data_IF_138316712013
#
_entry.id   IF_138316712013
#
_cell.length_a   1.000
_cell.length_b   1.000
_cell.length_c   1.000
_cell.angle_alpha   90.00
_cell.angle_beta   90.00
_cell.angle_gamma   90.00
#
_symmetry.space_group_name_H-M   'P 1'
#
loop_
_entity.id
_entity.type
_entity.pdbx_description
1 polymer ?
2 non-polymer ?
3 non-polymer ?
4 non-polymer ?
5 non-polymer ?
6 water ?
#
# COMPACT_ATOMS: atom_id res chain seq x y z
N UNK A 3 -1.12 -19.08 -9.94
CA UNK A 3 -2.49 -19.46 -9.48
C UNK A 3 -2.70 -19.38 -7.97
N UNK A 4 -1.61 -19.57 -7.23
CA UNK A 4 -1.64 -19.52 -5.77
C UNK A 4 -2.33 -18.27 -5.27
N UNK A 5 -3.27 -18.46 -4.34
CA UNK A 5 -3.88 -17.35 -3.65
C UNK A 5 -2.78 -16.65 -2.86
N UNK A 6 -2.73 -15.33 -2.97
CA UNK A 6 -1.82 -14.53 -2.20
C UNK A 6 -2.67 -13.63 -1.30
N UNK A 7 -2.28 -13.59 -0.03
CA UNK A 7 -2.94 -12.76 1.00
C UNK A 7 -1.92 -11.86 1.67
N UNK A 8 -2.18 -10.55 1.64
CA UNK A 8 -1.30 -9.59 2.29
C UNK A 8 -1.96 -9.20 3.59
N UNK A 9 -1.43 -9.71 4.69
CA UNK A 9 -1.92 -9.37 6.01
C UNK A 9 -1.48 -7.96 6.40
N UNK A 10 -2.45 -7.06 6.48
CA UNK A 10 -2.15 -5.62 6.50
C UNK A 10 -2.46 -4.96 7.84
N UNK A 11 -1.45 -4.29 8.37
CA UNK A 11 -1.61 -3.37 9.48
C UNK A 11 -1.94 -1.99 8.92
N UNK A 12 -3.11 -1.46 9.28
CA UNK A 12 -3.51 -0.10 8.86
C UNK A 12 -3.39 0.81 10.06
N UNK A 13 -2.71 1.94 9.89
CA UNK A 13 -2.47 2.88 10.98
C UNK A 13 -2.99 4.25 10.56
N UNK A 14 -3.72 4.90 11.47
CA UNK A 14 -4.20 6.27 11.26
C UNK A 14 -3.62 7.15 12.35
N UNK A 15 -3.15 8.34 12.00
CA UNK A 15 -2.55 9.23 13.00
C UNK A 15 -3.58 10.08 13.75
N UNK A 16 -3.12 10.88 14.71
CA UNK A 16 -4.01 11.73 15.51
C UNK A 16 -4.82 12.72 14.66
N UNK A 17 -4.23 13.19 13.57
CA UNK A 17 -4.91 14.09 12.65
C UNK A 17 -6.10 13.42 11.96
N UNK A 18 -5.95 12.15 11.60
CA UNK A 18 -7.03 11.38 11.02
C UNK A 18 -8.17 11.20 12.02
N UNK A 19 -7.82 10.93 13.28
CA UNK A 19 -8.81 10.76 14.34
C UNK A 19 -9.55 12.07 14.60
N UNK A 20 -8.82 13.17 14.66
CA UNK A 20 -9.39 14.49 14.92
C UNK A 20 -10.42 14.86 13.86
N UNK A 21 -10.12 14.54 12.60
CA UNK A 21 -10.99 14.92 11.47
C UNK A 21 -12.16 13.97 11.24
N UNK A 22 -11.89 12.67 11.18
CA UNK A 22 -12.93 11.67 10.87
C UNK A 22 -13.71 11.23 12.11
N UNK A 23 -13.08 11.39 13.27
CA UNK A 23 -13.67 11.03 14.58
C UNK A 23 -14.17 9.61 14.64
N UNK A 24 -15.36 9.45 15.22
CA UNK A 24 -16.07 8.16 15.31
C UNK A 24 -16.20 7.39 13.99
N UNK A 25 -16.21 8.10 12.85
CA UNK A 25 -16.34 7.44 11.54
C UNK A 25 -15.05 6.96 10.90
N UNK A 26 -13.94 7.09 11.63
CA UNK A 26 -12.60 6.73 11.11
C UNK A 26 -12.43 5.25 10.75
N UNK A 27 -12.82 4.34 11.63
CA UNK A 27 -12.64 2.92 11.35
C UNK A 27 -13.40 2.53 10.10
N UNK A 28 -14.66 2.97 9.99
CA UNK A 28 -15.44 2.68 8.80
C UNK A 28 -14.77 3.28 7.56
N UNK A 29 -14.25 4.49 7.70
CA UNK A 29 -13.61 5.17 6.57
C UNK A 29 -12.40 4.39 6.08
N UNK A 30 -11.55 3.95 7.02
CA UNK A 30 -10.32 3.23 6.67
C UNK A 30 -10.64 1.90 6.02
N UNK A 31 -11.62 1.16 6.55
CA UNK A 31 -12.01 -0.10 5.91
C UNK A 31 -12.62 0.12 4.51
N UNK A 32 -13.31 1.23 4.30
CA UNK A 32 -13.86 1.57 2.99
C UNK A 32 -12.72 1.86 2.01
N UNK A 33 -11.74 2.65 2.44
CA UNK A 33 -10.57 2.98 1.62
C UNK A 33 -9.83 1.69 1.25
N UNK A 34 -9.66 0.82 2.23
CA UNK A 34 -8.88 -0.40 2.02
C UNK A 34 -9.67 -1.41 1.17
N UNK A 35 -10.98 -1.46 1.32
CA UNK A 35 -11.79 -2.28 0.43
C UNK A 35 -11.61 -1.87 -1.02
N UNK A 36 -11.60 -0.57 -1.28
CA UNK A 36 -11.40 -0.04 -2.62
C UNK A 36 -10.01 -0.37 -3.15
N UNK A 37 -8.98 -0.19 -2.32
CA UNK A 37 -7.63 -0.61 -2.74
C UNK A 37 -7.59 -2.12 -3.01
N UNK A 38 -8.27 -2.90 -2.17
CA UNK A 38 -8.30 -4.35 -2.36
C UNK A 38 -8.96 -4.71 -3.69
N UNK A 39 -9.99 -3.96 -4.07
CA UNK A 39 -10.67 -4.23 -5.33
C UNK A 39 -9.71 -4.03 -6.51
N UNK A 40 -8.92 -2.96 -6.45
CA UNK A 40 -7.87 -2.73 -7.46
C UNK A 40 -6.91 -3.91 -7.57
N UNK A 41 -6.48 -4.46 -6.43
CA UNK A 41 -5.51 -5.57 -6.43
C UNK A 41 -6.08 -6.91 -6.88
N UNK A 42 -7.41 -7.01 -6.99
CA UNK A 42 -8.02 -8.20 -7.58
C UNK A 42 -8.37 -8.03 -9.04
N UNK A 43 -8.14 -6.86 -9.61
CA UNK A 43 -8.49 -6.66 -11.01
C UNK A 43 -7.58 -7.53 -11.88
N UNK A 44 -8.18 -8.23 -12.86
CA UNK A 44 -7.42 -9.15 -13.71
C UNK A 44 -6.18 -8.55 -14.42
N UNK A 45 -6.22 -7.26 -14.75
CA UNK A 45 -5.07 -6.53 -15.32
C UNK A 45 -3.76 -6.68 -14.53
N UNK A 46 -3.83 -6.97 -13.25
CA UNK A 46 -2.64 -7.18 -12.42
C UNK A 46 -1.94 -8.53 -12.69
N UNK A 47 -2.66 -9.45 -13.32
CA UNK A 47 -2.18 -10.78 -13.74
C UNK A 47 -1.89 -11.77 -12.61
N UNK A 48 -1.34 -11.31 -11.50
CA UNK A 48 -1.17 -12.15 -10.32
C UNK A 48 -1.94 -11.48 -9.20
N UNK A 49 -3.28 -11.66 -9.17
CA UNK A 49 -4.04 -10.96 -8.15
C UNK A 49 -3.70 -11.40 -6.74
N UNK A 50 -3.88 -10.49 -5.80
CA UNK A 50 -3.55 -10.72 -4.41
C UNK A 50 -4.70 -10.17 -3.60
N UNK A 51 -4.93 -10.76 -2.43
CA UNK A 51 -5.99 -10.32 -1.55
C UNK A 51 -5.38 -9.42 -0.49
N UNK A 52 -5.67 -8.12 -0.56
CA UNK A 52 -5.23 -7.18 0.46
C UNK A 52 -6.21 -7.27 1.63
N UNK A 53 -5.72 -7.79 2.76
CA UNK A 53 -6.60 -8.08 3.89
C UNK A 53 -6.21 -7.24 5.11
N UNK A 54 -7.12 -6.41 5.61
CA UNK A 54 -6.84 -5.70 6.85
C UNK A 54 -6.97 -6.68 8.01
N UNK A 55 -5.86 -6.87 8.72
CA UNK A 55 -5.84 -7.77 9.91
C UNK A 55 -5.65 -7.03 11.25
N UNK A 56 -5.07 -5.83 11.21
CA UNK A 56 -4.92 -4.99 12.37
C UNK A 56 -5.14 -3.54 11.96
N UNK A 57 -5.75 -2.81 12.86
CA UNK A 57 -6.08 -1.42 12.60
C UNK A 57 -5.76 -0.64 13.87
N UNK A 58 -4.80 0.28 13.75
CA UNK A 58 -4.35 1.12 14.85
C UNK A 58 -4.74 2.58 14.63
N UNK A 59 -5.41 3.17 15.62
CA UNK A 59 -5.73 4.61 15.57
C UNK A 59 -4.94 5.29 16.68
N UNK A 60 -4.03 6.20 16.32
CA UNK A 60 -3.14 6.83 17.29
C UNK A 60 -3.79 8.04 17.96
N UNK A 66 3.73 6.99 19.28
CA UNK A 66 3.63 6.89 17.83
C UNK A 66 4.85 7.41 17.07
N UNK A 67 4.81 7.30 15.73
CA UNK A 67 5.89 7.73 14.85
C UNK A 67 5.90 9.23 14.58
N UNK A 68 7.02 9.75 14.08
CA UNK A 68 7.15 11.18 13.78
C UNK A 68 6.57 11.53 12.41
N UNK A 69 5.46 12.26 12.40
CA UNK A 69 4.80 12.67 11.17
C UNK A 69 5.05 14.16 10.92
N UNK A 70 5.67 14.47 9.78
CA UNK A 70 5.90 15.86 9.38
C UNK A 70 5.88 16.02 7.88
N UNK A 71 6.22 17.24 7.39
CA UNK A 71 6.18 17.58 5.96
C UNK A 71 7.04 16.69 5.06
N UNK A 72 8.23 16.31 5.53
CA UNK A 72 9.09 15.44 4.73
C UNK A 72 8.46 14.06 4.70
N UNK A 73 8.12 13.62 3.49
CA UNK A 73 7.58 12.29 3.29
C UNK A 73 8.65 11.23 3.57
N UNK A 74 9.88 11.48 3.13
CA UNK A 74 10.97 10.53 3.33
C UNK A 74 11.20 10.22 4.81
N UNK A 75 11.24 11.24 5.65
CA UNK A 75 11.53 10.98 7.06
C UNK A 75 10.30 10.48 7.83
N UNK A 76 9.09 10.87 7.38
CA UNK A 76 7.85 10.30 7.92
C UNK A 76 7.78 8.80 7.61
N UNK A 77 8.16 8.42 6.40
CA UNK A 77 8.18 7.01 6.02
C UNK A 77 9.23 6.25 6.84
N UNK A 78 10.42 6.84 7.01
CA UNK A 78 11.48 6.19 7.77
C UNK A 78 11.08 6.04 9.24
N UNK A 79 10.47 7.08 9.81
CA UNK A 79 10.00 7.05 11.18
C UNK A 79 8.94 5.97 11.34
N UNK A 80 7.92 6.01 10.49
CA UNK A 80 6.84 5.02 10.55
C UNK A 80 7.36 3.60 10.39
N UNK A 81 8.25 3.39 9.42
CA UNK A 81 8.75 2.04 9.16
C UNK A 81 9.58 1.49 10.33
N UNK A 82 10.32 2.35 11.02
CA UNK A 82 11.01 1.91 12.24
C UNK A 82 10.00 1.60 13.35
N UNK A 83 9.00 2.46 13.50
CA UNK A 83 8.01 2.32 14.56
C UNK A 83 7.17 1.03 14.41
N UNK A 84 6.76 0.72 13.17
CA UNK A 84 5.84 -0.40 12.96
C UNK A 84 6.48 -1.75 13.28
N UNK A 85 7.80 -1.84 13.13
CA UNK A 85 8.54 -3.04 13.51
C UNK A 85 8.16 -3.51 14.91
N UNK A 86 8.01 -2.56 15.83
CA UNK A 86 7.72 -2.87 17.21
C UNK A 86 6.40 -3.56 17.46
N UNK A 87 5.44 -3.40 16.56
CA UNK A 87 4.12 -4.00 16.74
C UNK A 87 4.08 -5.42 16.19
N UNK A 88 5.05 -5.77 15.36
CA UNK A 88 5.02 -7.05 14.65
C UNK A 88 5.60 -8.15 15.53
N UNK A 89 5.44 -9.38 15.07
CA UNK A 89 6.02 -10.55 15.74
C UNK A 89 6.99 -11.23 14.77
N UNK A 90 7.93 -12.05 15.30
CA UNK A 90 8.95 -12.61 14.40
C UNK A 90 8.46 -13.59 13.34
N UNK A 91 7.42 -14.38 13.65
CA UNK A 91 6.97 -15.43 12.75
C UNK A 91 5.55 -15.19 12.22
N UNK A 92 5.39 -15.49 10.94
CA UNK A 92 4.11 -15.31 10.22
C UNK A 92 3.01 -16.24 10.74
N UNK A 93 3.43 -17.34 11.38
CA UNK A 93 2.55 -18.27 12.09
C UNK A 93 1.71 -17.62 13.20
N UNK A 94 2.24 -16.56 13.81
CA UNK A 94 1.54 -15.83 14.86
C UNK A 94 0.40 -15.01 14.27
N UNK A 95 -0.82 -15.07 14.86
CA UNK A 95 -1.96 -14.27 14.35
C UNK A 95 -1.74 -12.76 14.31
N UNK A 96 -0.92 -12.24 15.23
CA UNK A 96 -0.63 -10.80 15.30
C UNK A 96 0.36 -10.37 14.24
N UNK A 97 1.02 -11.32 13.59
CA UNK A 97 1.99 -10.96 12.55
C UNK A 97 1.29 -10.35 11.35
N UNK A 98 1.93 -9.34 10.77
CA UNK A 98 1.43 -8.71 9.56
C UNK A 98 2.54 -8.59 8.53
N UNK A 99 2.12 -8.58 7.27
CA UNK A 99 3.00 -8.61 6.10
C UNK A 99 3.37 -7.20 5.60
N UNK A 100 2.50 -6.21 5.80
CA UNK A 100 2.81 -4.85 5.39
C UNK A 100 2.11 -3.86 6.32
N UNK A 101 2.69 -2.67 6.44
CA UNK A 101 2.19 -1.61 7.31
C UNK A 101 1.91 -0.36 6.46
N UNK A 102 0.71 0.20 6.58
CA UNK A 102 0.34 1.39 5.81
C UNK A 102 -0.22 2.46 6.75
N UNK A 103 0.35 3.66 6.64
CA UNK A 103 -0.04 4.78 7.47
C UNK A 103 -0.85 5.78 6.68
N UNK A 104 -2.00 6.17 7.21
CA UNK A 104 -2.78 7.29 6.69
C UNK A 104 -2.65 8.47 7.64
N UNK A 105 -2.37 9.62 7.06
CA UNK A 105 -2.25 10.87 7.81
C UNK A 105 -2.91 12.00 7.04
N UNK A 106 -3.36 13.02 7.77
CA UNK A 106 -3.84 14.26 7.17
C UNK A 106 -2.72 15.28 6.93
N UNK A 107 -1.50 14.98 7.41
CA UNK A 107 -0.32 15.81 7.13
C UNK A 107 -0.09 15.97 5.63
N UNK A 108 0.11 17.21 5.19
CA UNK A 108 0.52 17.46 3.81
C UNK A 108 1.97 16.98 3.66
N UNK A 109 2.13 15.84 2.97
CA UNK A 109 3.44 15.24 2.75
C UNK A 109 4.13 15.92 1.59
N UNK A 110 5.44 16.09 1.71
CA UNK A 110 6.22 16.82 0.70
C UNK A 110 7.48 16.09 0.28
N UNK A 111 7.89 16.35 -0.95
CA UNK A 111 9.18 15.91 -1.47
C UNK A 111 10.20 17.02 -1.24
N UNK A 112 11.31 16.94 -1.94
CA UNK A 112 12.39 17.94 -1.81
C UNK A 112 12.00 19.38 -2.25
N UNK A 113 11.18 19.48 -3.30
CA UNK A 113 10.88 20.77 -3.95
C UNK A 113 9.42 21.21 -3.89
N UNK A 114 8.47 20.26 -3.82
CA UNK A 114 7.07 20.62 -3.67
C UNK A 114 6.35 19.67 -2.72
N UNK A 115 5.11 20.03 -2.41
CA UNK A 115 4.25 19.25 -1.55
C UNK A 115 3.13 18.57 -2.32
N UNK A 116 3.32 18.42 -3.63
CA UNK A 116 2.35 17.72 -4.51
C UNK A 116 2.27 16.22 -4.19
N UNK A 117 3.29 15.71 -3.51
CA UNK A 117 3.34 14.28 -3.19
C UNK A 117 2.12 13.89 -2.32
N UNK A 118 1.58 12.70 -2.56
CA UNK A 118 0.47 12.17 -1.75
C UNK A 118 0.86 10.94 -0.94
N UNK A 119 2.09 10.47 -1.10
CA UNK A 119 2.48 9.25 -0.40
C UNK A 119 3.89 8.83 -0.72
N UNK A 120 4.34 7.78 -0.04
CA UNK A 120 5.70 7.27 -0.28
C UNK A 120 5.79 5.82 0.19
N UNK A 121 6.65 5.05 -0.47
CA UNK A 121 6.96 3.68 -0.08
C UNK A 121 8.27 3.29 -0.69
N UNK A 122 9.03 2.44 -0.02
CA UNK A 122 10.19 1.84 -0.68
C UNK A 122 9.71 0.70 -1.58
N UNK A 123 10.55 0.35 -2.54
CA UNK A 123 10.14 -0.49 -3.65
C UNK A 123 10.55 -1.95 -3.43
N UNK A 124 9.59 -2.88 -3.59
CA UNK A 124 9.88 -4.31 -3.59
C UNK A 124 10.28 -4.87 -2.24
N UNK A 125 9.45 -4.59 -1.23
CA UNK A 125 9.79 -4.87 0.16
C UNK A 125 8.79 -5.77 0.91
N UNK A 126 7.80 -6.30 0.20
CA UNK A 126 6.57 -6.79 0.84
C UNK A 126 6.77 -7.88 1.89
N UNK A 127 7.75 -8.76 1.68
CA UNK A 127 8.00 -9.86 2.64
C UNK A 127 9.21 -9.64 3.57
N UNK A 128 9.69 -8.40 3.58
CA UNK A 128 10.71 -7.98 4.52
C UNK A 128 10.07 -7.13 5.61
N UNK A 129 9.81 -7.74 6.77
CA UNK A 129 9.15 -6.97 7.86
C UNK A 129 9.82 -5.69 8.32
N UNK A 130 11.13 -5.57 8.12
CA UNK A 130 11.84 -4.34 8.43
C UNK A 130 11.53 -3.20 7.47
N UNK A 131 11.07 -3.54 6.27
CA UNK A 131 10.97 -2.58 5.18
C UNK A 131 9.59 -2.46 4.54
N UNK A 132 8.65 -3.34 4.89
CA UNK A 132 7.36 -3.41 4.15
C UNK A 132 6.40 -2.34 4.65
N UNK A 133 6.55 -1.13 4.12
CA UNK A 133 5.94 0.09 4.68
C UNK A 133 5.49 1.05 3.61
N UNK A 134 4.41 1.76 3.89
CA UNK A 134 3.88 2.79 3.00
C UNK A 134 3.18 3.86 3.83
N UNK A 135 3.22 5.10 3.34
CA UNK A 135 2.50 6.21 3.93
C UNK A 135 1.62 6.87 2.86
N UNK A 136 0.47 7.36 3.30
CA UNK A 136 -0.54 7.96 2.43
C UNK A 136 -1.08 9.23 3.07
N UNK A 137 -1.04 10.31 2.29
CA UNK A 137 -1.72 11.55 2.65
C UNK A 137 -3.19 11.39 2.29
N UNK A 138 -4.04 11.37 3.29
CA UNK A 138 -5.49 11.25 3.10
C UNK A 138 -6.08 12.53 2.50
N UNK A 139 -6.54 12.46 1.26
CA UNK A 139 -7.16 13.62 0.59
C UNK A 139 -8.66 13.64 0.75
N UNK A 140 -9.23 12.54 1.24
CA UNK A 140 -10.64 12.44 1.59
C UNK A 140 -11.54 11.84 0.53
N UNK A 141 -11.01 11.63 -0.67
CA UNK A 141 -11.79 11.13 -1.82
C UNK A 141 -11.05 10.08 -2.65
N UNK A 142 -9.77 10.31 -2.93
CA UNK A 142 -9.00 9.39 -3.79
C UNK A 142 -7.94 8.59 -3.04
N UNK A 143 -8.06 8.50 -1.72
CA UNK A 143 -7.01 7.87 -0.88
C UNK A 143 -6.78 6.40 -1.19
N UNK A 144 -7.82 5.70 -1.65
CA UNK A 144 -7.67 4.30 -2.06
C UNK A 144 -6.72 4.16 -3.24
N UNK A 145 -6.72 5.13 -4.14
CA UNK A 145 -5.86 5.08 -5.32
C UNK A 145 -4.42 5.37 -4.92
N UNK A 146 -4.24 6.31 -4.01
CA UNK A 146 -2.91 6.58 -3.48
C UNK A 146 -2.37 5.35 -2.75
N UNK A 147 -3.22 4.73 -1.94
CA UNK A 147 -2.81 3.50 -1.26
C UNK A 147 -2.42 2.43 -2.27
N UNK A 148 -3.22 2.26 -3.32
CA UNK A 148 -2.89 1.24 -4.33
C UNK A 148 -1.55 1.56 -5.02
N UNK A 149 -1.27 2.84 -5.28
CA UNK A 149 0.01 3.24 -5.89
C UNK A 149 1.20 2.86 -4.98
N UNK A 150 1.08 3.17 -3.69
CA UNK A 150 2.15 2.93 -2.74
C UNK A 150 2.35 1.44 -2.56
N UNK A 151 1.25 0.69 -2.43
CA UNK A 151 1.31 -0.76 -2.38
C UNK A 151 1.88 -1.38 -3.66
N UNK A 152 1.62 -0.77 -4.83
CA UNK A 152 2.26 -1.20 -6.08
C UNK A 152 3.77 -1.11 -5.96
N UNK A 153 4.27 -0.01 -5.42
CA UNK A 153 5.71 0.11 -5.16
C UNK A 153 6.21 -0.99 -4.20
N UNK A 154 5.47 -1.26 -3.14
CA UNK A 154 5.85 -2.32 -2.19
C UNK A 154 5.97 -3.66 -2.92
N UNK A 155 5.12 -3.87 -3.92
CA UNK A 155 5.15 -5.06 -4.80
C UNK A 155 6.14 -4.96 -5.98
N UNK A 156 7.07 -4.03 -5.88
CA UNK A 156 8.19 -3.86 -6.81
C UNK A 156 7.87 -3.13 -8.11
N UNK A 157 6.70 -2.51 -8.20
CA UNK A 157 6.31 -1.82 -9.43
C UNK A 157 7.00 -0.46 -9.58
N UNK A 158 7.31 -0.13 -10.83
CA UNK A 158 7.85 1.17 -11.25
C UNK A 158 6.74 2.10 -11.72
N UNK A 159 7.10 3.35 -12.00
CA UNK A 159 6.18 4.24 -12.71
C UNK A 159 6.07 3.91 -14.19
N UNK A 160 4.90 4.16 -14.75
CA UNK A 160 4.60 3.80 -16.13
C UNK A 160 5.33 4.62 -17.18
N UNK A 161 5.91 5.75 -16.78
CA UNK A 161 6.75 6.56 -17.67
C UNK A 161 8.25 6.23 -17.55
N UNK A 162 8.58 5.23 -16.74
CA UNK A 162 9.97 4.74 -16.63
C UNK A 162 10.37 4.02 -17.92
N UNK A 163 11.68 3.88 -18.15
CA UNK A 163 12.20 3.29 -19.39
C UNK A 163 11.74 1.84 -19.55
N UNK A 164 11.90 1.02 -18.48
CA UNK A 164 11.45 -0.39 -18.56
C UNK A 164 9.96 -0.53 -18.85
N UNK A 165 9.16 0.44 -18.39
CA UNK A 165 7.72 0.41 -18.62
C UNK A 165 7.31 0.82 -20.03
N UNK A 166 8.09 1.65 -20.70
CA UNK A 166 7.77 2.07 -22.08
C UNK A 166 7.78 0.87 -23.03
N UNK A 167 8.81 0.03 -22.88
CA UNK A 167 8.95 -1.22 -23.65
C UNK A 167 7.83 -2.22 -23.39
N UNK A 168 7.39 -2.31 -22.13
CA UNK A 168 6.34 -3.24 -21.71
C UNK A 168 4.92 -2.71 -21.97
N UNK A 169 4.71 -1.40 -21.93
CA UNK A 169 3.38 -0.83 -22.14
C UNK A 169 3.05 -0.46 -23.58
N UNK A 170 4.07 -0.17 -24.38
CA UNK A 170 3.86 0.35 -25.72
C UNK A 170 3.68 1.86 -25.65
N UNK A 171 3.36 2.49 -26.79
CA UNK A 171 3.29 3.94 -26.90
C UNK A 171 1.89 4.55 -26.72
N UNK A 172 0.86 3.72 -26.68
CA UNK A 172 -0.53 4.20 -26.75
C UNK A 172 -1.18 4.33 -25.38
N UNK A 175 -1.14 7.51 -19.07
CA UNK A 175 -1.19 8.17 -17.77
C UNK A 175 -2.43 7.76 -16.98
N UNK A 176 -3.01 6.65 -17.38
CA UNK A 176 -4.37 6.28 -17.01
C UNK A 176 -4.38 5.06 -16.06
N UNK A 177 -3.22 4.76 -15.47
CA UNK A 177 -3.09 3.59 -14.59
C UNK A 177 -2.67 3.99 -13.18
N UNK A 178 -2.72 3.03 -12.25
CA UNK A 178 -2.34 3.29 -10.86
C UNK A 178 -0.90 3.77 -10.74
N UNK A 179 -0.01 3.22 -11.56
CA UNK A 179 1.42 3.52 -11.44
C UNK A 179 1.87 4.66 -12.37
N UNK A 180 0.94 5.50 -12.81
CA UNK A 180 1.31 6.80 -13.37
C UNK A 180 2.12 7.57 -12.31
N UNK A 181 3.05 8.44 -12.75
CA UNK A 181 3.90 9.14 -11.79
C UNK A 181 3.14 10.16 -10.95
N UNK A 182 2.03 10.66 -11.49
CA UNK A 182 1.12 11.54 -10.76
C UNK A 182 -0.30 11.02 -10.91
N UNK A 183 -1.15 11.34 -9.96
CA UNK A 183 -2.52 10.85 -10.02
C UNK A 183 -3.22 11.48 -11.20
N UNK A 184 -3.86 10.64 -12.00
CA UNK A 184 -4.73 11.08 -13.06
C UNK A 184 -5.94 10.17 -12.98
N UNK A 185 -6.86 10.30 -13.92
CA UNK A 185 -8.04 9.45 -13.88
C UNK A 185 -7.68 8.02 -14.32
N UNK A 186 -7.97 7.07 -13.44
CA UNK A 186 -7.54 5.69 -13.61
C UNK A 186 -8.57 4.92 -14.45
N UNK A 187 -8.08 4.24 -15.48
CA UNK A 187 -8.92 3.44 -16.36
C UNK A 187 -9.57 2.26 -15.61
N UNK A 188 -10.92 2.25 -15.52
CA UNK A 188 -11.56 1.17 -14.77
C UNK A 188 -11.36 -0.23 -15.38
N UNK A 189 -11.12 -0.29 -16.69
CA UNK A 189 -10.84 -1.57 -17.38
C UNK A 189 -9.38 -1.98 -17.34
N UNK A 190 -8.52 -1.10 -16.82
CA UNK A 190 -7.10 -1.42 -16.79
C UNK A 190 -6.40 -0.56 -15.75
N UNK A 191 -6.71 -0.80 -14.46
CA UNK A 191 -6.00 -0.01 -13.42
C UNK A 191 -4.50 -0.24 -13.43
N UNK A 192 -4.06 -1.44 -13.85
CA UNK A 192 -2.65 -1.82 -13.87
C UNK A 192 -2.17 -1.96 -15.30
N UNK A 193 -1.08 -1.28 -15.61
CA UNK A 193 -0.45 -1.39 -16.93
C UNK A 193 0.21 -2.76 -17.12
N UNK A 194 0.54 -3.11 -18.38
CA UNK A 194 1.33 -4.33 -18.56
C UNK A 194 2.67 -4.35 -17.81
N UNK A 195 3.30 -3.19 -17.67
CA UNK A 195 4.51 -3.07 -16.89
C UNK A 195 4.28 -3.42 -15.43
N UNK A 196 3.21 -2.88 -14.86
CA UNK A 196 2.84 -3.21 -13.48
C UNK A 196 2.64 -4.71 -13.28
N UNK A 197 1.83 -5.34 -14.12
CA UNK A 197 1.58 -6.78 -14.02
C UNK A 197 2.87 -7.61 -14.15
N UNK A 198 3.75 -7.22 -15.07
CA UNK A 198 5.03 -7.90 -15.25
C UNK A 198 5.90 -7.83 -14.01
N UNK A 199 6.02 -6.64 -13.45
CA UNK A 199 6.89 -6.46 -12.31
C UNK A 199 6.36 -7.19 -11.07
N UNK A 200 5.05 -7.17 -10.81
CA UNK A 200 4.53 -7.95 -9.68
C UNK A 200 4.63 -9.45 -9.97
N UNK A 201 4.41 -9.85 -11.22
CA UNK A 201 4.44 -11.26 -11.58
C UNK A 201 5.86 -11.82 -11.38
N UNK A 202 6.87 -11.10 -11.87
CA UNK A 202 8.27 -11.50 -11.67
C UNK A 202 8.66 -11.55 -10.20
N UNK A 203 8.17 -10.57 -9.44
CA UNK A 203 8.49 -10.45 -8.02
C UNK A 203 8.01 -11.71 -7.29
N UNK A 204 6.78 -12.11 -7.58
CA UNK A 204 6.21 -13.33 -7.01
C UNK A 204 6.86 -14.58 -7.57
N UNK A 205 7.12 -14.61 -8.87
CA UNK A 205 7.78 -15.76 -9.51
C UNK A 205 9.19 -16.01 -8.96
N UNK A 206 9.87 -14.93 -8.54
CA UNK A 206 11.20 -15.01 -7.94
C UNK A 206 11.20 -15.34 -6.44
N UNK A 207 10.01 -15.53 -5.85
CA UNK A 207 9.87 -15.98 -4.48
C UNK A 207 9.84 -14.89 -3.43
N UNK A 208 9.66 -13.63 -3.86
CA UNK A 208 9.66 -12.49 -2.95
C UNK A 208 8.32 -12.27 -2.26
N UNK A 209 7.30 -13.06 -2.63
CA UNK A 209 6.01 -13.06 -1.96
C UNK A 209 5.77 -14.30 -1.11
N UNK A 210 6.85 -14.90 -0.62
CA UNK A 210 6.80 -16.12 0.19
C UNK A 210 6.02 -15.99 1.50
N UNK A 211 5.88 -14.76 2.01
CA UNK A 211 5.15 -14.49 3.24
C UNK A 211 3.65 -14.23 2.98
N UNK A 212 3.22 -14.33 1.73
CA UNK A 212 1.83 -14.03 1.35
C UNK A 212 1.01 -15.30 1.17
N UNK A 213 1.53 -16.43 1.64
CA UNK A 213 0.90 -17.71 1.31
C UNK A 213 -0.05 -18.23 2.36
N UNK A 214 0.10 -17.76 3.60
CA UNK A 214 -0.79 -18.14 4.69
C UNK A 214 -2.07 -17.29 4.70
N UNK A 215 -3.18 -17.90 5.10
CA UNK A 215 -4.46 -17.25 5.02
C UNK A 215 -4.75 -16.60 6.36
N UNK A 216 -5.12 -15.31 6.35
CA UNK A 216 -5.42 -14.69 7.63
C UNK A 216 -6.61 -15.32 8.36
N UNK A 217 -6.52 -15.23 9.68
CA UNK A 217 -7.44 -15.81 10.65
C UNK A 217 -8.74 -15.01 10.74
N UNK A 218 -8.56 -13.73 11.04
CA UNK A 218 -9.64 -12.87 11.47
C UNK A 218 -9.59 -11.54 10.75
N UNK A 219 -9.82 -11.56 9.42
CA UNK A 219 -9.82 -10.30 8.68
C UNK A 219 -10.86 -9.33 9.24
N UNK A 220 -10.58 -8.05 9.14
CA UNK A 220 -11.56 -7.02 9.51
C UNK A 220 -12.45 -6.76 8.30
N UNK A 221 -13.76 -6.93 8.49
CA UNK A 221 -14.74 -6.83 7.40
C UNK A 221 -15.62 -5.59 7.59
N UNK A 222 -15.98 -4.91 6.52
CA UNK A 222 -17.08 -3.93 6.58
C UNK A 222 -18.41 -4.64 6.81
N UNK A 223 -19.29 -4.08 7.67
CA UNK A 223 -20.70 -4.49 7.71
C UNK A 223 -21.37 -4.48 6.33
X LIG B 1 5.25 6.45 -7.17
X LIG C 1 1.54 -13.60 5.81
X LIG D 1 0.10 -14.82 9.12
X LIG E 1 1.28 16.60 -0.26
X LIG F 1 -8.98 9.76 -9.56
X LIG F 1 -8.42 10.83 -10.33
X LIG F 1 -8.37 8.44 -10.01
X LIG F 1 -9.15 7.81 -11.04
X LIG G 1 8.43 12.66 -4.60
X LIG G 1 9.08 11.49 -4.28
X LIG G 1 -1.76 8.03 -7.20
X LIG G 1 0.10 9.28 -5.83
X LIG G 1 4.69 11.27 -5.96
X LIG G 1 0.39 8.74 -7.96
X LIG G 1 7.02 11.09 -5.03
X LIG G 1 5.17 8.15 -4.96
X LIG G 1 5.79 10.36 -5.45
X LIG G 1 8.48 9.10 -4.37
X LIG G 1 -0.98 7.68 -9.47
X LIG G 1 0.23 8.29 -9.24
X LIG G 1 -1.93 7.55 -8.49
X LIG G 1 -0.53 8.65 -6.94
X LIG G 1 1.35 9.70 -6.25
X LIG G 1 6.12 9.42 -6.58
X LIG G 1 2.43 10.37 -5.62
X LIG G 1 7.17 12.40 -5.06
X LIG G 1 5.66 8.19 -6.22
X LIG G 1 5.32 9.42 -4.44
X LIG G 1 3.53 10.53 -6.44
X LIG G 1 8.17 10.50 -4.56
X LIG G 1 6.67 9.75 -7.62
X LIG G 1 4.69 7.17 -4.41
X LIG G 1 2.38 10.74 -4.45
X LIG G 1 1.52 9.37 -7.57
X LIG G 1 -3.38 6.75 -9.00
#
# INVERSE_FOLDING_TARGET
>A
FASLSRFVETLVVADDKMAAFHGAGLKRYLLTVMAAAAKAFKHPSIRNPVSLVVTRLVILGSGEEGPQVGPSAAQTLRSFCAWQRGLNTPEDSDPDHFDTAILFTRQDLCGVSTCDTLGMADVGTVCDPARSCAIVEDDGLQSAFTAAHELGHVFNMLHDNSKPCISLNGPLSTSRHVMAPVMAHVDPEEPWSPCSARFITDFLDNGYGHCLLDKPEAPLHLPVTFPDVHHHHHH
>B hetero
1 ZN ZN
>C hetero
1 CA CA
>D hetero
1 CA CA
>E hetero
1 CA CA
>F hetero
1 EDO C1 O1 C2 O2
>G hetero
1 3PW C4 C5 C6 C7 C8 C10 C13 C15 C17 C1 C2 C3 C9 C11 C12 C14 C16 N18 N19 N20 N21 N22 O23 O24 O25 O26 CL2
#
